data_IF_722876797351
#
_entry.id   IF_722876797351
#
_cell.length_a   1.000
_cell.length_b   1.000
_cell.length_c   1.000
_cell.angle_alpha   90.00
_cell.angle_beta   90.00
_cell.angle_gamma   90.00
#
_symmetry.space_group_name_H-M   'P 1'
#
loop_
_entity.id
_entity.type
_entity.pdbx_description
1 polymer ?
#
# COMPACT_ATOMS: atom_id res chain seq x y z
N UNK A 1 7.92 18.68 -3.48
CA UNK A 1 9.89 18.17 -2.99
C UNK A 1 9.39 16.65 -2.14
N UNK A 2 8.76 16.84 -1.21
CA UNK A 2 8.81 15.13 -0.74
C UNK A 2 8.48 14.13 -1.03
N UNK A 3 7.46 13.93 -2.21
CA UNK A 3 7.33 12.78 -3.10
C UNK A 3 8.73 12.83 -4.00
N UNK A 4 9.05 13.81 -4.80
CA UNK A 4 10.11 13.51 -5.66
C UNK A 4 11.58 12.76 -4.60
N UNK A 5 11.69 13.17 -3.45
CA UNK A 5 12.32 12.48 -2.67
C UNK A 5 12.57 10.99 -2.28
N UNK A 6 11.51 10.76 -2.21
CA UNK A 6 10.51 9.44 -1.92
C UNK A 6 10.67 8.53 -2.58
N UNK A 7 10.24 8.80 -4.05
CA UNK A 7 10.45 8.28 -5.18
C UNK A 7 11.88 7.92 -5.98
N UNK A 8 13.08 8.72 -5.15
CA UNK A 8 14.01 9.01 -5.91
C UNK A 8 14.90 7.46 -5.27
N UNK A 9 14.37 7.65 -3.55
CA UNK A 9 14.88 6.30 -2.90
C UNK A 9 14.60 5.36 -3.24
N UNK A 10 13.29 5.08 -3.47
CA UNK A 10 12.79 3.82 -4.30
C UNK A 10 13.56 3.44 -5.50
N UNK A 11 13.60 4.04 -6.31
CA UNK A 11 14.07 4.06 -7.88
C UNK A 11 16.07 3.49 -7.23
N UNK A 12 16.36 4.43 -6.56
CA UNK A 12 17.98 3.86 -5.90
C UNK A 12 18.10 2.53 -5.11
N UNK A 13 16.98 1.71 -4.38
CA UNK A 13 16.81 0.44 -4.37
C UNK A 13 16.54 -0.23 -4.54
N UNK A 14 15.43 -0.34 -5.55
CA UNK A 14 15.26 -1.20 -6.86
C UNK A 14 15.80 -2.01 -7.72
N UNK A 15 16.95 -1.70 -7.95
CA UNK A 15 18.39 -2.83 -8.44
C UNK A 15 18.40 -3.87 -7.75
N UNK A 16 18.37 -3.30 -6.03
CA UNK A 16 18.95 -4.18 -4.76
C UNK A 16 17.31 -5.27 -5.07
N UNK A 17 16.40 -4.94 -4.64
CA UNK A 17 15.07 -5.84 -4.87
C UNK A 17 14.78 -6.59 -5.91
N UNK A 18 15.27 -6.29 -7.13
CA UNK A 18 15.11 -6.87 -8.62
C UNK A 18 16.24 -8.13 -8.44
N UNK A 19 17.37 -7.47 -8.16
CA UNK A 19 19.00 -8.65 -7.86
C UNK A 19 18.12 -9.60 -6.71
N UNK A 20 17.48 -9.45 -5.70
CA UNK A 20 16.92 -10.75 -5.26
C UNK A 20 15.58 -11.52 -5.80
N UNK A 21 14.85 -10.85 -6.33
CA UNK A 21 14.14 -11.62 -7.30
C UNK A 21 14.24 -12.45 -7.85
N UNK A 22 15.44 -12.17 -8.83
CA UNK A 22 16.56 -12.87 -9.99
C UNK A 22 17.22 -14.03 -9.15
N UNK A 23 17.78 -13.74 -7.74
CA UNK A 23 18.14 -15.03 -7.12
C UNK A 23 17.32 -15.62 -6.78
N UNK A 24 16.06 -15.11 -6.31
CA UNK A 24 15.16 -16.08 -5.69
C UNK A 24 14.56 -17.08 -6.74
N UNK A 25 14.27 -16.37 -8.37
CA UNK A 25 13.80 -16.68 -9.66
C UNK A 25 15.14 -17.74 -9.97
N UNK A 26 16.31 -18.03 -10.01
CA UNK A 26 17.49 -18.47 -10.13
C UNK A 26 17.44 -19.58 -9.35
N UNK A 27 17.27 -19.40 -7.83
CA UNK A 27 16.75 -20.94 -6.98
C UNK A 27 15.97 -21.97 -7.36
N UNK A 28 14.28 -21.39 -8.24
CA UNK A 28 13.77 -22.00 -8.16
C UNK A 28 14.38 -22.54 -9.70
N UNK A 29 14.68 -22.14 -10.44
CA UNK A 29 15.36 -23.34 -11.61
C UNK A 29 16.34 -24.40 -11.28
N UNK A 30 16.92 -24.69 -9.83
CA UNK A 30 17.75 -25.29 -9.62
C UNK A 30 17.21 -26.54 -8.94
N UNK A 31 15.98 -26.01 -8.11
CA UNK A 31 15.42 -26.19 -7.30
C UNK A 31 13.67 -26.67 -7.66
N UNK A 32 13.27 -27.42 -8.47
CA UNK A 32 11.71 -27.21 -8.81
C UNK A 32 11.13 -27.48 -7.48
N UNK A 33 11.38 -28.14 -7.00
CA UNK A 33 10.29 -29.08 -5.92
C UNK A 33 10.74 -28.26 -4.34
N UNK A 34 10.46 -26.92 -4.28
CA UNK A 34 11.05 -27.19 -2.57
C UNK A 34 9.67 -27.05 -1.80
N UNK A 35 9.91 -27.45 -0.73
CA UNK A 35 8.86 -27.90 0.32
C UNK A 35 9.13 -26.28 1.59
N UNK A 36 9.59 -25.02 0.48
CA UNK A 36 9.80 -23.99 1.41
C UNK A 36 8.71 -23.38 2.23
N UNK A 37 8.31 -22.91 3.56
CA UNK A 37 6.97 -22.52 4.03
C UNK A 37 6.72 -21.01 3.38
N UNK A 38 7.20 -20.44 2.86
CA UNK A 38 7.47 -19.39 2.10
C UNK A 38 6.25 -19.39 1.18
N UNK A 39 6.36 -20.67 0.50
CA UNK A 39 5.94 -21.07 -1.24
C UNK A 39 4.66 -22.14 -0.93
N UNK A 40 3.95 -21.96 0.33
CA UNK A 40 3.38 -23.12 0.75
C UNK A 40 1.75 -22.70 -0.64
N UNK A 41 1.31 -23.49 -1.33
CA UNK A 41 0.69 -22.69 -2.28
C UNK A 41 -0.65 -23.57 -2.27
N UNK A 42 -0.89 -24.95 -1.76
CA UNK A 42 -1.96 -25.45 -1.66
C UNK A 42 -2.08 -26.06 -0.19
N UNK A 43 -3.38 -25.66 1.00
CA UNK A 43 -4.10 -26.60 1.60
C UNK A 43 -4.35 -27.81 1.18
N UNK A 44 -4.21 -29.20 1.64
CA UNK A 44 -4.75 -30.47 1.13
C UNK A 44 -6.00 -30.37 0.97
N UNK A 45 -6.67 -31.07 0.12
CA UNK A 45 -8.43 -31.26 -0.28
C UNK A 45 -9.07 -31.15 1.24
N UNK A 46 -10.08 -30.28 1.52
CA UNK A 46 -10.46 -30.45 2.59
C UNK A 46 -10.29 -29.45 3.90
N UNK A 47 -9.15 -29.20 3.88
CA UNK A 47 -9.19 -27.85 4.57
C UNK A 47 -9.82 -26.63 4.48
N UNK A 48 -10.55 -26.19 4.59
CA UNK A 48 -11.73 -24.79 4.25
C UNK A 48 -10.86 -23.43 5.11
N UNK A 49 -9.93 -23.69 6.33
CA UNK A 49 -9.95 -22.42 7.07
C UNK A 49 -8.47 -22.22 6.78
N UNK A 50 -8.34 -21.32 6.38
CA UNK A 50 -6.46 -20.21 6.15
C UNK A 50 -7.14 -19.47 7.38
N UNK A 51 -5.86 -19.17 8.30
CA UNK A 51 -6.15 -18.04 9.23
C UNK A 51 -5.39 -16.63 8.46
N UNK A 52 -5.93 -15.75 8.27
CA UNK A 52 -5.58 -14.72 7.43
C UNK A 52 -5.14 -13.97 7.84
N UNK A 53 -4.42 -12.63 7.63
CA UNK A 53 -3.89 -11.22 7.87
C UNK A 53 -4.21 -10.34 6.60
N UNK A 54 -4.46 -9.29 6.64
CA UNK A 54 -4.72 -8.38 5.63
C UNK A 54 -3.70 -7.21 6.67
N UNK A 55 -2.81 -6.24 5.59
CA UNK A 55 -1.84 -5.83 5.97
C UNK A 55 -2.46 -4.30 5.66
N UNK A 56 -2.80 -3.27 6.02
CA UNK A 56 -3.91 -1.91 5.31
C UNK A 56 -3.33 -0.68 5.79
N UNK A 57 -2.52 0.15 4.28
CA UNK A 57 -1.93 1.01 4.24
C UNK A 57 -3.15 2.35 4.40
N UNK A 58 -2.73 2.72 5.21
CA UNK A 58 -3.65 4.17 5.15
C UNK A 58 -2.65 5.44 5.51
N UNK A 59 -3.29 6.62 5.40
CA UNK A 59 -2.45 7.74 5.69
C UNK A 59 -2.40 8.09 7.79
N UNK A 60 -1.55 9.25 7.72
CA UNK A 60 -1.56 9.65 9.02
C UNK A 60 -2.59 10.46 9.34
N UNK A 61 -2.86 11.58 7.91
CA UNK A 61 -3.62 12.82 8.27
C UNK A 61 -4.73 13.00 7.18
N UNK A 62 -5.62 13.19 7.81
CA UNK A 62 -7.19 13.42 6.82
C UNK A 62 -6.61 14.44 5.72
N UNK A 63 -7.66 15.25 4.69
CA UNK A 63 -7.87 16.04 3.57
C UNK A 63 -7.03 15.44 2.56
N UNK A 64 -7.08 14.73 1.94
CA UNK A 64 -6.42 13.50 1.07
C UNK A 64 -7.47 12.88 -0.18
N UNK A 65 -8.80 14.01 0.28
CA UNK A 65 -9.85 13.40 -0.89
C UNK A 65 -10.48 11.82 -0.54
N UNK A 66 -10.39 11.38 -1.44
CA UNK A 66 -10.93 10.08 -1.51
C UNK A 66 -10.57 8.52 -1.13
N UNK A 67 -8.84 9.48 -0.72
CA UNK A 67 -7.91 8.23 -0.43
C UNK A 67 -7.77 6.96 0.37
N UNK A 68 -8.34 7.60 1.68
CA UNK A 68 -8.43 6.74 2.83
C UNK A 68 -9.96 5.66 2.50
N UNK A 69 -10.44 6.56 2.11
CA UNK A 69 -11.86 6.05 2.14
C UNK A 69 -11.92 4.31 1.13
N UNK A 70 -11.10 4.96 -0.17
CA UNK A 70 -10.67 3.63 -1.03
C UNK A 70 -10.21 2.85 -0.28
N UNK A 71 -9.56 2.93 0.54
CA UNK A 71 -8.17 1.70 0.71
C UNK A 71 -9.52 1.12 1.86
N UNK A 72 -10.03 1.79 2.98
CA UNK A 72 -11.02 1.09 4.03
C UNK A 72 -12.11 0.36 3.13
N UNK A 73 -12.80 0.95 2.11
CA UNK A 73 -13.98 0.24 1.79
C UNK A 73 -13.15 -1.18 1.43
N UNK A 74 -12.18 -1.42 0.42
CA UNK A 74 -11.06 -2.22 0.37
C UNK A 74 -11.38 -2.98 1.23
N UNK A 75 -10.84 -2.60 2.54
CA UNK A 75 -10.72 -3.76 3.84
C UNK A 75 -11.67 -4.69 4.05
N UNK A 76 -12.98 -3.36 4.16
CA UNK A 76 -14.21 -3.67 4.75
C UNK A 76 -14.71 -4.49 3.87
N UNK A 77 -14.61 -4.67 2.35
CA UNK A 77 -14.69 -5.80 1.61
C UNK A 77 -14.16 -6.97 2.03
N UNK A 78 -13.00 -7.29 2.33
CA UNK A 78 -12.07 -7.84 2.66
C UNK A 78 -12.19 -8.82 3.75
N UNK A 79 -12.87 -8.01 4.75
CA UNK A 79 -13.34 -8.31 5.93
C UNK A 79 -14.65 -9.25 5.73
N UNK A 80 -15.53 -8.80 5.42
CA UNK A 80 -16.96 -9.06 4.98
C UNK A 80 -16.69 -10.75 4.53
N UNK A 81 -15.78 -11.01 3.83
CA UNK A 81 -15.48 -12.04 2.89
C UNK A 81 -14.42 -12.94 4.06
N UNK A 82 -13.92 -12.29 5.03
CA UNK A 82 -12.87 -13.31 6.09
C UNK A 82 -13.20 -12.75 6.95
N UNK A 83 -14.23 -12.62 8.02
CA UNK A 83 -14.45 -12.24 9.53
C UNK A 83 -13.58 -12.33 10.44
N UNK A 84 -12.30 -13.75 10.11
CA UNK A 84 -11.58 -13.89 11.73
C UNK A 84 -10.52 -13.27 11.31
N UNK A 85 -9.99 -12.57 10.05
CA UNK A 85 -8.65 -12.12 9.66
C UNK A 85 -8.43 -11.28 11.01
N UNK A 86 -7.02 -11.20 11.03
CA UNK A 86 -6.24 -10.24 12.07
C UNK A 86 -6.11 -9.09 10.99
N UNK A 87 -6.81 -7.89 11.49
CA UNK A 87 -6.00 -6.37 10.69
C UNK A 87 -5.06 -5.82 11.47
N UNK A 88 -4.02 -5.49 10.14
CA UNK A 88 -2.85 -4.51 10.45
C UNK A 88 -2.64 -3.54 9.76
N UNK A 89 -2.80 -2.43 10.84
CA UNK A 89 -2.73 -1.18 9.82
C UNK A 89 -1.77 0.19 10.29
N UNK A 90 -1.56 0.75 8.88
CA UNK A 90 -0.39 1.50 8.84
C UNK A 90 -0.95 2.60 9.01
N UNK A 91 -0.73 3.85 9.67
CA UNK A 91 -1.26 4.86 9.19
C UNK A 91 -2.67 5.15 9.99
N UNK A 92 -2.77 6.47 11.13
CA UNK A 92 -3.92 6.73 11.58
C UNK A 92 -5.11 6.73 11.38
N UNK A 93 -5.32 7.07 10.05
CA UNK A 93 -6.59 7.24 9.77
C UNK A 93 -7.43 5.67 9.72
N UNK A 94 -6.85 5.05 9.20
CA UNK A 94 -7.29 3.46 9.51
C UNK A 94 -7.76 3.38 10.40
N UNK A 95 -6.61 3.44 11.38
CA UNK A 95 -7.06 3.21 13.32
C UNK A 95 -8.18 4.09 13.78
N UNK A 96 -7.94 4.88 13.82
CA UNK A 96 -9.03 5.74 13.89
C UNK A 96 -10.81 5.33 13.93
N UNK A 97 -10.79 5.36 11.98
CA UNK A 97 -11.55 4.20 11.52
C UNK A 97 -12.20 2.90 12.18
N UNK A 98 -11.23 2.29 12.41
CA UNK A 98 -11.17 0.58 12.57
C UNK A 98 -12.06 0.95 14.73
N UNK A 99 -11.53 2.15 15.16
CA UNK A 99 -11.89 2.33 16.63
C UNK A 99 -13.25 2.77 16.81
N UNK A 100 -13.39 3.98 15.32
CA UNK A 100 -15.01 4.65 15.28
C UNK A 100 -16.01 3.25 15.36
N UNK A 101 -15.95 2.92 14.31
CA UNK A 101 -16.86 1.61 14.19
C UNK A 101 -16.42 -0.03 14.38
N UNK A 102 -15.55 -0.11 15.47
CA UNK A 102 -15.64 -1.25 16.15
C UNK A 102 -15.05 -2.47 15.72
N UNK A 103 -14.20 -2.03 14.44
CA UNK A 103 -13.58 -3.34 13.58
C UNK A 103 -12.44 -3.18 14.54
N UNK A 104 -12.22 -4.96 15.04
CA UNK A 104 -10.64 -5.16 15.51
C UNK A 104 -9.63 -4.95 14.68
N UNK A 105 -8.59 -4.83 14.99
CA UNK A 105 -7.23 -5.08 14.60
C UNK A 105 -6.11 -5.25 15.82
N UNK A 106 -4.73 -5.29 15.37
CA UNK A 106 -3.41 -5.62 15.86
C UNK A 106 -3.15 -4.42 16.50
N UNK A 107 -3.61 -4.16 17.79
CA UNK A 107 -3.25 -2.57 18.70
C UNK A 107 -1.88 -2.42 18.97
N UNK A 108 -1.35 -3.24 18.82
CA UNK A 108 0.61 -3.13 19.24
C UNK A 108 1.53 -2.91 17.74
N UNK A 109 0.76 -3.31 16.54
CA UNK A 109 0.92 -2.63 15.25
C UNK A 109 1.30 -1.17 15.17
N UNK A 110 1.71 -1.02 15.51
CA UNK A 110 1.70 0.77 15.19
C UNK A 110 3.08 1.51 14.47
N UNK A 111 2.61 1.71 12.98
CA UNK A 111 3.57 2.18 12.11
C UNK A 111 2.72 3.64 11.60
N UNK A 112 3.76 4.38 11.27
CA UNK A 112 3.71 5.61 10.49
C UNK A 112 3.13 5.14 9.03
N UNK A 113 2.45 6.22 8.36
CA UNK A 113 2.52 6.22 6.95
C UNK A 113 3.13 7.74 6.24
N UNK A 114 3.49 8.31 7.04
CA UNK A 114 4.68 9.45 6.92
C UNK A 114 6.01 9.09 6.52
N UNK A 115 6.55 9.54 5.05
CA UNK A 115 8.09 9.67 4.96
C UNK A 115 8.67 8.28 5.44
N UNK A 116 8.07 7.20 4.56
CA UNK A 116 8.24 5.67 4.49
C UNK A 116 9.71 5.63 4.45
N UNK A 117 10.59 4.32 5.02
CA UNK A 117 12.05 4.32 5.04
C UNK A 117 11.59 2.35 4.87
N UNK A 118 13.22 2.03 4.41
CA UNK A 118 13.59 0.60 4.54
C UNK A 118 13.59 0.15 5.49
N UNK A 119 13.74 1.15 6.42
CA UNK A 119 14.21 0.78 8.31
C UNK A 119 12.56 0.30 8.81
N UNK A 120 11.63 1.06 8.40
CA UNK A 120 10.14 0.68 8.57
C UNK A 120 9.59 -0.32 8.02
N UNK A 121 9.70 -0.44 7.08
CA UNK A 121 9.04 -1.68 6.26
C UNK A 121 9.76 -2.62 6.70
N UNK A 122 11.29 -2.92 6.92
CA UNK A 122 11.72 -4.05 7.53
C UNK A 122 11.07 -4.53 9.00
N UNK A 123 10.48 -3.50 10.22
CA UNK A 123 10.39 -3.69 11.08
C UNK A 123 8.74 -4.47 10.90
N UNK A 124 7.99 -4.23 9.73
CA UNK A 124 6.93 -4.20 9.62
C UNK A 124 6.86 -5.50 9.12
N UNK A 125 7.52 -5.97 8.04
CA UNK A 125 7.56 -7.14 7.47
C UNK A 125 7.96 -7.96 8.58
N UNK A 126 9.04 -7.96 9.68
CA UNK A 126 9.29 -8.86 10.74
C UNK A 126 8.44 -9.33 11.38
N UNK A 127 7.42 -7.93 11.84
CA UNK A 127 6.62 -8.48 12.71
C UNK A 127 5.04 -9.43 12.07
N UNK A 128 5.53 -9.51 10.80
CA UNK A 128 4.03 -9.77 10.30
C UNK A 128 4.91 -11.52 9.66
N UNK A 129 6.39 -11.80 9.86
CA UNK A 129 6.95 -12.75 9.70
C UNK A 129 6.48 -13.87 11.14
N UNK A 130 6.65 -13.21 12.00
CA UNK A 130 6.29 -13.44 13.19
C UNK A 130 5.03 -14.28 13.24
N UNK A 131 4.08 -13.71 13.33
CA UNK A 131 3.02 -14.03 13.13
C UNK A 131 2.84 -14.90 12.24
N UNK A 132 3.31 -15.17 10.95
CA UNK A 132 3.53 -16.27 9.70
C UNK A 132 4.33 -17.74 10.52
N UNK A 133 5.50 -17.17 11.07
CA UNK A 133 6.45 -18.21 11.60
C UNK A 133 5.84 -18.73 12.53
N UNK A 134 5.18 -18.68 13.33
CA UNK A 134 4.85 -19.17 14.85
C UNK A 134 3.51 -19.54 13.90
N UNK A 135 2.60 -19.86 13.17
CA UNK A 135 1.76 -20.63 12.52
C UNK A 135 0.07 -19.68 12.94
N UNK A 136 0.68 -18.87 13.28
CA UNK A 136 -0.99 -18.02 13.55
C UNK A 136 -1.56 -17.85 12.52
N UNK A 137 -0.57 -17.14 11.32
CA UNK A 137 -0.98 -16.85 10.20
C UNK A 137 -0.72 -17.92 9.20
N UNK A 138 -1.56 -18.29 8.12
CA UNK A 138 -1.59 -19.04 6.60
C UNK A 138 -1.59 -18.37 4.93
N UNK A 139 -2.23 -16.87 5.59
CA UNK A 139 -2.39 -15.88 4.45
C UNK A 139 -1.67 -14.90 5.08
N UNK A 140 -0.93 -13.84 3.90
CA UNK A 140 -1.34 -12.33 4.11
C UNK A 140 -1.38 -11.14 3.39
N UNK A 141 -2.08 -10.26 3.19
CA UNK A 141 -2.53 -10.34 2.31
C UNK A 141 -2.45 -8.51 2.35
N UNK A 142 -1.86 -7.81 1.36
CA UNK A 142 -1.61 -6.35 1.47
C UNK A 142 -2.72 -5.28 0.80
N UNK A 143 -3.31 -4.19 1.30
CA UNK A 143 -4.41 -3.30 0.18
C UNK A 143 -3.14 -2.06 0.33
N UNK A 144 -2.97 -1.65 -0.27
CA UNK A 144 -2.31 -0.31 -0.72
C UNK A 144 -2.79 0.45 -2.03
N UNK A 145 -2.45 1.66 -2.09
CA UNK A 145 -2.25 2.77 -3.34
C UNK A 145 -1.36 2.80 -4.39
N UNK A 146 -1.41 1.83 -5.36
CA UNK A 146 -0.48 1.77 -6.28
C UNK A 146 -0.04 2.97 -7.32
N UNK A 147 0.70 3.89 -7.11
CA UNK A 147 0.98 4.98 -8.04
C UNK A 147 1.13 4.80 -9.34
N UNK A 148 0.28 5.51 -10.21
CA UNK A 148 0.67 5.53 -11.53
C UNK A 148 1.26 7.39 -11.33
N UNK A 149 2.22 7.44 -12.62
CA UNK A 149 2.79 8.50 -12.72
C UNK A 149 1.73 9.84 -13.92
N UNK A 150 0.91 8.95 -14.77
CA UNK A 150 -0.11 9.44 -15.93
C UNK A 150 -1.28 8.64 -15.23
N UNK A 151 -1.56 8.20 -15.05
CA UNK A 151 -2.70 7.24 -14.29
C UNK A 151 -3.15 7.90 -13.21
N UNK A 152 -4.80 7.41 -12.80
CA UNK A 152 -5.40 7.95 -11.37
C UNK A 152 -4.81 7.08 -10.52
N UNK A 153 -4.07 6.87 -9.61
CA UNK A 153 -3.89 6.16 -8.49
C UNK A 153 -5.26 4.81 -8.41
N UNK A 154 -4.56 3.58 -8.26
CA UNK A 154 -5.30 2.57 -7.87
C UNK A 154 -5.21 1.66 -6.40
N UNK A 155 -6.47 1.36 -5.87
CA UNK A 155 -5.85 0.47 -4.81
C UNK A 155 -5.73 -0.63 -5.10
N UNK A 156 -4.93 -1.40 -4.63
CA UNK A 156 -4.87 -2.83 -5.10
C UNK A 156 -4.49 -3.52 -3.73
N UNK A 157 -4.96 -5.18 -3.75
CA UNK A 157 -4.74 -5.96 -2.72
C UNK A 157 -3.68 -6.95 -3.73
N UNK A 158 -2.57 -7.04 -2.85
CA UNK A 158 -2.32 -8.44 -3.37
C UNK A 158 -1.45 -8.83 -2.19
N UNK A 159 -1.53 -10.39 -2.71
CA UNK A 159 -1.51 -11.40 -1.67
C UNK A 159 0.62 -11.14 -1.20
N UNK A 160 0.56 -11.20 -0.08
CA UNK A 160 2.38 -11.09 0.41
C UNK A 160 2.85 -12.81 0.93
N UNK A 161 1.84 -13.14 1.49
CA UNK A 161 2.20 -14.48 1.91
C UNK A 161 1.08 -15.12 1.70
N UNK A 162 1.07 -16.70 1.34
CA UNK A 162 2.59 -17.20 0.73
C UNK A 162 2.81 -17.19 -0.73
N UNK A 163 3.71 -16.97 -0.98
CA UNK A 163 4.52 -16.41 -2.37
C UNK A 163 4.53 -17.34 -3.30
N UNK A 164 3.42 -16.79 -4.69
CA UNK A 164 3.50 -17.58 -5.74
C UNK A 164 4.34 -17.89 -6.45
N UNK A 165 5.30 -18.97 -6.74
CA UNK A 165 6.15 -19.21 -7.67
C UNK A 165 5.60 -18.51 -9.42
N UNK A 166 4.97 -18.25 -9.59
CA UNK A 166 4.27 -17.64 -10.98
C UNK A 166 4.73 -16.40 -10.84
N UNK A 167 5.40 -15.79 -9.98
CA UNK A 167 5.75 -14.46 -9.64
C UNK A 167 6.99 -13.78 -10.43
N UNK A 168 8.26 -15.42 -9.98
CA UNK A 168 9.31 -15.57 -9.97
C UNK A 168 9.67 -15.98 -11.35
N UNK A 169 8.52 -16.87 -12.24
CA UNK A 169 8.81 -16.83 -13.44
C UNK A 169 9.26 -16.05 -14.40
N UNK A 170 9.70 -15.93 -15.58
CA UNK A 170 9.19 -15.44 -17.05
C UNK A 170 9.77 -16.32 -17.58
N UNK A 171 8.75 -16.32 -18.84
CA UNK A 171 9.02 -16.85 -20.29
C UNK A 171 10.21 -16.92 -20.70
N UNK A 172 11.08 -15.79 -21.19
CA UNK A 172 12.22 -16.11 -21.55
C UNK A 172 13.60 -17.05 -20.94
N UNK A 173 13.20 -17.04 -19.76
CA UNK A 173 14.27 -17.79 -18.45
C UNK A 173 14.14 -19.41 -18.99
N UNK A 174 12.36 -19.51 -19.33
CA UNK A 174 12.31 -21.24 -19.32
C UNK A 174 12.72 -21.92 -20.64
N UNK A 175 12.61 -20.65 -21.63
CA UNK A 175 13.55 -20.64 -22.83
C UNK A 175 14.76 -21.50 -22.58
N UNK A 176 16.14 -20.83 -21.85
CA UNK A 176 17.05 -20.39 -21.95
C UNK A 176 16.90 -21.85 -20.96
N UNK A 177 16.60 -22.34 -20.47
CA UNK A 177 16.91 -23.70 -19.18
C UNK A 177 16.07 -25.07 -19.84
N UNK A 178 15.73 -24.94 -21.25
CA UNK A 178 15.20 -26.17 -21.92
C UNK A 178 16.35 -26.62 -22.35
N UNK A 179 17.55 -25.76 -23.04
CA UNK A 179 19.13 -26.47 -23.24
C UNK A 179 19.61 -27.04 -21.81
N UNK A 180 19.39 -28.25 -21.68
CA UNK A 180 20.48 -28.89 -20.41
C UNK A 180 21.45 -28.82 -20.49
N UNK A 181 22.48 -28.82 -21.24
CA UNK A 181 23.64 -28.72 -22.05
C UNK A 181 24.57 -27.20 -21.26
N UNK A 182 23.69 -26.64 -20.52
CA UNK A 182 24.19 -24.97 -19.85
C UNK A 182 23.96 -25.76 -18.32
N UNK A 183 23.53 -26.31 -17.92
CA UNK A 183 23.21 -26.50 -16.23
C UNK A 183 24.84 -26.77 -15.64
N UNK A 184 25.16 -25.71 -15.51
CA UNK A 184 26.28 -25.60 -14.35
C UNK A 184 25.89 -25.58 -12.92
N UNK A 185 26.25 -27.09 -12.55
CA UNK A 185 25.26 -27.76 -11.36
C UNK A 185 26.05 -26.50 -10.18
N UNK A 186 24.89 -25.37 -9.68
CA UNK A 186 25.48 -24.69 -8.51
C UNK A 186 25.05 -25.13 -7.00
N UNK A 187 25.85 -25.44 -6.52
CA UNK A 187 25.59 -25.97 -5.22
C UNK A 187 25.13 -24.71 -4.62
N UNK A 188 24.63 -24.80 -3.50
CA UNK A 188 24.00 -24.07 -2.11
C UNK A 188 24.40 -24.11 -0.85
N UNK A 189 25.03 -23.44 -0.67
CA UNK A 189 25.89 -23.72 0.63
C UNK A 189 24.87 -22.27 1.90
N UNK A 190 24.48 -23.35 3.04
CA UNK A 190 24.25 -24.53 2.96
C UNK A 190 23.50 -26.03 2.65
N UNK A 191 22.16 -25.46 2.21
CA UNK A 191 21.30 -25.65 1.46
C UNK A 191 20.38 -24.39 0.94
N UNK A 192 19.36 -25.03 0.04
CA UNK A 192 18.64 -24.16 -0.87
C UNK A 192 17.61 -23.61 0.09
N UNK A 193 16.85 -23.99 0.45
CA UNK A 193 15.60 -23.69 1.79
C UNK A 193 16.31 -22.43 2.93
N UNK A 194 17.33 -23.07 3.04
CA UNK A 194 18.14 -21.72 4.12
C UNK A 194 18.64 -20.84 3.71
N UNK A 195 19.08 -21.02 2.23
CA UNK A 195 19.33 -19.64 1.39
C UNK A 195 18.34 -18.74 1.30
N UNK A 196 16.76 -19.47 1.00
CA UNK A 196 15.70 -18.85 0.59
C UNK A 196 14.91 -18.10 1.89
N UNK A 197 15.45 -19.18 2.66
CA UNK A 197 15.02 -18.57 4.42
C UNK A 197 15.38 -16.98 4.56
N UNK A 198 16.87 -16.55 4.23
CA UNK A 198 17.58 -16.09 4.08
C UNK A 198 17.07 -14.60 3.22
N UNK A 199 17.05 -14.75 2.48
CA UNK A 199 16.42 -13.96 1.18
C UNK A 199 15.09 -13.57 0.87
N UNK A 200 13.94 -14.06 1.57
CA UNK A 200 12.78 -14.22 1.48
C UNK A 200 12.45 -13.06 1.59
N UNK A 201 12.76 -12.73 3.61
CA UNK A 201 12.50 -11.36 4.43
C UNK A 201 13.06 -10.27 3.73
N UNK A 202 13.95 -10.00 3.17
CA UNK A 202 14.82 -8.93 2.47
C UNK A 202 14.11 -8.62 1.20
N UNK A 203 13.21 -9.93 0.25
CA UNK A 203 12.34 -9.56 -0.66
C UNK A 203 10.96 -9.09 -0.21
N UNK A 204 10.27 -9.41 0.51
CA UNK A 204 8.83 -9.02 1.30
C UNK A 204 9.24 -7.87 1.71
N UNK A 205 10.51 -7.52 2.86
CA UNK A 205 10.86 -5.64 2.92
C UNK A 205 10.76 -4.93 1.89
N UNK A 206 11.10 -4.97 0.67
CA UNK A 206 11.45 -4.32 -0.75
C UNK A 206 10.20 -4.41 -1.03
N UNK A 207 8.94 -5.50 -1.06
CA UNK A 207 7.91 -4.99 -1.55
C UNK A 207 6.83 -4.48 -0.83
N UNK A 208 7.03 -4.27 0.17
CA UNK A 208 6.72 -3.68 1.48
C UNK A 208 6.95 -1.56 1.57
N UNK A 209 8.31 -2.06 1.10
CA UNK A 209 8.95 -0.46 0.95
C UNK A 209 8.38 0.24 -0.41
N UNK A 210 7.97 -0.53 -1.50
CA UNK A 210 7.52 0.22 -2.42
C UNK A 210 5.66 0.64 -2.20
N UNK A 211 5.38 -0.54 -1.92
CA UNK A 211 4.10 -0.05 -1.50
C UNK A 211 3.84 1.06 -0.68
N UNK A 212 4.45 0.71 0.60
CA UNK A 212 4.62 2.22 1.55
C UNK A 212 4.72 3.67 0.43
N UNK A 213 5.40 3.66 -0.25
CA UNK A 213 5.98 5.05 -0.74
C UNK A 213 5.05 5.12 -1.84
N UNK A 214 4.37 4.23 -3.01
CA UNK A 214 3.55 3.93 -3.71
C UNK A 214 2.16 4.88 -3.08
N UNK A 215 1.95 4.45 -1.72
CA UNK A 215 0.56 4.83 -1.13
C UNK A 215 1.07 6.27 -0.68
N UNK A 216 2.39 6.78 0.03
CA UNK A 216 2.55 7.76 0.59
C UNK A 216 2.31 8.89 -0.64
N UNK A 217 2.81 8.43 -1.97
CA UNK A 217 3.45 9.75 -3.31
C UNK A 217 1.59 9.57 -3.61
N UNK A 218 0.61 8.38 -3.84
CA UNK A 218 -0.78 8.62 -4.21
C UNK A 218 -1.62 9.89 -3.08
N UNK A 219 -1.16 9.18 -1.80
CA UNK A 219 -1.59 10.22 -0.86
C UNK A 219 -1.70 12.02 -1.27
N UNK A 220 -0.20 11.92 -1.13
CA UNK A 220 -0.09 13.72 -1.65
C UNK A 220 -0.26 14.00 -2.82
N UNK A 221 -0.66 13.45 -3.36
CA UNK A 221 -1.32 13.64 -5.16
C UNK A 221 -2.78 13.78 -4.81
N UNK A 222 -3.47 13.20 -4.13
CA UNK A 222 -5.05 13.22 -3.87
C UNK A 222 -5.17 14.03 -2.94
N UNK A 223 -4.17 14.55 -2.00
CA UNK A 223 -4.01 16.02 -0.75
C UNK A 223 -4.11 17.29 -1.84
N UNK A 224 -2.51 17.62 -2.38
CA UNK A 224 -2.68 18.44 -3.72
C UNK A 224 -4.05 18.45 -4.60
N UNK A 225 -4.31 17.82 -5.04
CA UNK A 225 -5.60 18.09 -5.74
C UNK A 225 -6.74 18.26 -5.20
N UNK A 226 -7.32 18.04 -3.58
CA UNK A 226 -8.28 17.68 -3.00
C UNK A 226 -8.24 19.69 -2.34
N UNK A 227 -6.91 19.80 -2.16
CA UNK A 227 -6.77 21.49 -1.63
C UNK A 227 -6.48 22.61 -2.99
N UNK A 228 -5.63 21.80 -4.00
CA UNK A 228 -6.33 22.99 -4.97
C UNK A 228 -7.82 22.74 -5.09
N UNK A 229 -8.70 22.16 -5.48
CA UNK A 229 -9.83 22.27 -5.50
C UNK A 229 -10.77 23.08 -4.38
N UNK A 230 -10.20 22.73 -3.19
CA UNK A 230 -10.75 23.21 -2.11
C UNK A 230 -10.52 25.08 -2.31
N UNK A 231 -9.33 25.65 -2.62
CA UNK A 231 -8.52 26.74 -2.67
C UNK A 231 -9.77 27.37 -3.90
N UNK A 232 -9.88 27.05 -4.74
CA UNK A 232 -10.63 27.26 -5.90
C UNK A 232 -12.19 27.39 -5.62
N UNK A 233 -12.99 26.64 -5.04
CA UNK A 233 -14.07 27.10 -4.72
C UNK A 233 -14.27 27.65 -3.33
N UNK A 234 -13.14 28.31 -2.23
CA UNK A 234 -12.83 29.28 -1.68
C UNK A 234 -13.26 30.53 -2.11
N UNK A 235 -12.15 31.02 -3.26
CA UNK A 235 -11.95 32.02 -4.09
C UNK A 235 -13.40 32.21 -5.22
N UNK A 236 -14.53 31.31 -5.30
CA UNK A 236 -15.58 31.68 -6.29
C UNK A 236 -16.41 31.79 -5.08
N UNK A 237 -16.43 31.40 -4.14
CA UNK A 237 -17.32 31.68 -2.73
C UNK A 237 -17.25 33.21 -2.52
N UNK A 238 -16.03 33.70 -2.36
CA UNK A 238 -15.34 34.94 -1.87
C UNK A 238 -16.14 35.79 -3.27
N UNK A 239 -16.03 35.43 -4.18
CA UNK A 239 -16.28 36.60 -5.21
C UNK A 239 -17.46 36.67 -4.91
N UNK A 240 -18.80 35.52 -5.01
CA UNK A 240 -20.10 35.57 -4.60
C UNK A 240 -20.22 36.32 -3.60
N UNK A 241 -19.84 36.34 -2.66
CA UNK A 241 -20.24 37.59 -1.61
C UNK A 241 -19.39 38.44 -1.57
N UNK A 242 -18.41 38.88 -2.81
CA UNK A 242 -17.99 40.42 -2.78
C UNK A 242 -19.47 40.79 -3.73
N UNK A 243 -19.41 39.96 -4.35
CA UNK A 243 -20.85 40.84 -5.12
C UNK A 243 -22.31 41.29 -4.23
N UNK A 244 -22.44 40.15 -3.33
CA UNK A 244 -23.53 40.25 -2.91
C UNK A 244 -23.45 41.79 -1.90
N UNK A 245 -22.45 41.65 -1.36
CA UNK A 245 -21.92 42.75 -0.49
C UNK A 245 -22.31 44.15 -1.22
N UNK A 246 -21.74 44.66 -2.62
CA UNK A 246 -21.85 45.43 -3.10
C UNK A 246 -23.26 46.21 -3.76
N UNK A 247 -24.04 44.73 -3.85
CA UNK A 247 -25.71 45.05 -4.12
C UNK A 247 -25.95 45.55 -3.17
N UNK A 248 -25.29 44.81 -2.03
CA UNK A 248 -26.26 45.40 -0.67
C UNK A 248 -25.85 46.63 -0.10
N UNK A 249 -25.09 47.08 -0.53
CA UNK A 249 -24.04 48.39 -0.38
C UNK A 249 -24.74 49.36 -1.14
N UNK A 250 -25.10 49.05 -2.43
CA UNK A 250 -25.84 50.13 -3.19
C UNK A 250 -27.23 49.96 -2.95
N UNK A 251 -27.61 49.43 -3.03
CA UNK A 251 -29.17 49.21 -2.24
C UNK A 251 -29.81 50.17 -1.09
N UNK A 252 -28.57 49.84 0.15
CA UNK A 252 -28.19 50.76 1.36
C UNK A 252 -28.47 52.51 0.67
N UNK A 253 -27.37 53.30 -0.26
CA UNK A 253 -27.15 53.88 -0.65
C UNK A 253 -27.90 54.38 -1.10
N UNK A 254 -28.69 53.70 -2.09
CA UNK A 254 -30.31 54.25 -3.12
C UNK A 254 -31.56 54.35 -2.19
N UNK A 255 -31.70 54.08 -0.88
CA UNK A 255 -32.51 53.85 0.31
C UNK A 255 -32.19 55.42 0.85
N UNK A 256 -31.05 55.27 1.40
CA UNK A 256 -30.90 56.98 2.33
C UNK A 256 -30.58 57.85 1.20
N UNK A 257 -30.52 57.46 -0.08
CA UNK A 257 -30.71 58.84 -1.37
C UNK A 257 -32.46 59.05 -1.23
N UNK A 258 -33.16 58.17 -1.61
CA UNK A 258 -34.64 58.28 -1.37
C UNK A 258 -35.22 58.95 0.00
N UNK A 259 -34.14 58.36 1.15
CA UNK A 259 -35.24 58.96 2.20
C UNK A 259 -34.94 60.67 2.06
N UNK A 260 -33.41 60.76 2.04
CA UNK A 260 -33.54 62.48 1.87
C UNK A 260 -34.03 63.04 0.72
N UNK A 261 -34.67 62.55 -0.04
CA UNK A 261 -35.28 63.23 -1.56
C UNK A 261 -36.79 63.27 -1.02
N UNK A 262 -37.39 62.52 -0.15
CA UNK A 262 -38.69 62.44 0.07
C UNK A 262 -39.18 62.98 1.36
N UNK A 263 -38.46 63.50 1.82
CA UNK A 263 -38.48 64.53 3.25
C UNK A 263 -38.53 65.74 2.68
#
# INVERSE_FOLDING_TARGET
VKMRRAKREVISTEPYFNALKEQISDLFLYIPETNNRYFRVLLPEGQTFRRRGLLLVTSDKGLAGSYNQTAIRAAEDYIALHPDAKLFIVGECGRHYCIDNGIRFVEDFHYSAAFPTVWEARNICYDLLEYYNDNLLDEIDIIYTDYQSKKPSECKRNCLLPLARSRFYSAERESVMRNEESREQKEFYPDANTVLDGIIPSYLTGFIYSSLVDSYCSEQEARMTAMSSAGKNAEEILKQLQMQYNSLRQSAITNEMIEITSG
#
